data_IF_763175760200
#
_entry.id   IF_763175760200
#
_cell.length_a   1.000
_cell.length_b   1.000
_cell.length_c   1.000
_cell.angle_alpha   90.00
_cell.angle_beta   90.00
_cell.angle_gamma   90.00
#
_symmetry.space_group_name_H-M   'P 1'
#
loop_
_entity.id
_entity.type
_entity.pdbx_description
1 polymer ?
#
# COMPACT_ATOMS: atom_id res chain seq x y z
N UNK A 1 -16.05 -31.54 14.58
CA UNK A 1 -17.63 -30.98 14.38
C UNK A 1 -17.32 -31.75 12.72
N UNK A 2 -18.76 -32.40 12.25
CA UNK A 2 -18.99 -32.71 10.91
C UNK A 2 -19.51 -31.36 10.36
N UNK A 3 -18.34 -31.40 9.26
CA UNK A 3 -18.92 -29.83 8.22
C UNK A 3 -20.45 -29.85 7.38
N UNK A 4 -21.59 -29.31 8.05
CA UNK A 4 -23.18 -29.67 7.26
C UNK A 4 -23.18 -29.04 5.94
N UNK A 5 -22.34 -28.08 5.38
CA UNK A 5 -22.38 -28.08 3.77
C UNK A 5 -22.87 -26.75 3.54
N UNK A 6 -22.08 -25.70 2.31
CA UNK A 6 -22.75 -24.09 2.76
C UNK A 6 -24.18 -23.48 2.36
N UNK A 7 -24.51 -25.03 1.66
CA UNK A 7 -26.21 -24.78 1.18
C UNK A 7 -27.24 -24.16 2.78
N UNK A 8 -26.83 -25.32 4.02
CA UNK A 8 -27.17 -26.04 5.16
C UNK A 8 -27.07 -24.60 5.64
N UNK A 9 -25.72 -24.21 6.19
CA UNK A 9 -25.39 -23.11 7.24
C UNK A 9 -25.93 -21.41 6.46
N UNK A 10 -26.45 -21.61 4.94
CA UNK A 10 -27.20 -20.17 4.29
C UNK A 10 -28.68 -20.42 4.71
N UNK A 11 -29.03 -21.37 4.56
CA UNK A 11 -30.82 -21.80 4.99
C UNK A 11 -31.11 -21.54 6.26
N UNK A 12 -30.02 -22.44 7.48
CA UNK A 12 -29.83 -21.73 8.87
C UNK A 12 -30.05 -20.43 8.83
N UNK A 13 -29.45 -19.40 7.93
CA UNK A 13 -29.65 -18.05 8.32
C UNK A 13 -30.26 -17.35 7.19
N UNK A 14 -31.70 -17.97 6.71
CA UNK A 14 -32.52 -17.64 6.32
C UNK A 14 -32.15 -16.95 4.93
N UNK A 15 -31.86 -17.33 4.20
CA UNK A 15 -30.96 -17.65 2.34
C UNK A 15 -31.44 -18.48 2.11
N UNK A 16 -31.90 -17.97 0.66
CA UNK A 16 -32.56 -19.38 -0.42
C UNK A 16 -31.29 -19.28 -1.38
N UNK A 17 -31.59 -20.70 -1.06
CA UNK A 17 -30.25 -21.53 -1.76
C UNK A 17 -30.75 -21.92 -2.76
N UNK A 18 -32.16 -22.13 -2.98
CA UNK A 18 -32.67 -22.79 -4.15
C UNK A 18 -32.15 -22.58 -5.55
N UNK A 19 -31.88 -22.80 -6.17
CA UNK A 19 -31.49 -23.00 -7.56
C UNK A 19 -29.91 -22.04 -7.92
N UNK A 20 -29.21 -21.93 -6.57
CA UNK A 20 -27.93 -21.62 -6.22
C UNK A 20 -26.83 -22.71 -6.79
N UNK A 21 -25.64 -22.30 -7.50
CA UNK A 21 -24.64 -23.42 -7.25
C UNK A 21 -24.23 -23.03 -6.05
N UNK A 22 -23.63 -24.07 -5.90
CA UNK A 22 -22.34 -24.27 -4.39
C UNK A 22 -21.60 -23.41 -4.43
N UNK A 23 -20.64 -23.07 -6.01
CA UNK A 23 -19.85 -22.12 -6.74
C UNK A 23 -20.10 -21.87 -8.17
N UNK A 24 -19.07 -20.89 -8.52
CA UNK A 24 -19.30 -20.40 -10.21
C UNK A 24 -17.99 -21.03 -10.60
N UNK A 25 -18.30 -21.58 -11.61
CA UNK A 25 -17.09 -22.09 -12.80
C UNK A 25 -16.10 -21.65 -12.21
N UNK A 26 -14.81 -22.07 -12.17
CA UNK A 26 -13.71 -21.53 -11.78
C UNK A 26 -13.53 -21.03 -10.76
N UNK A 27 -14.52 -20.38 -9.72
CA UNK A 27 -14.48 -19.60 -8.89
C UNK A 27 -14.75 -17.86 -9.01
N UNK A 28 -14.90 -17.78 -10.23
CA UNK A 28 -14.92 -16.63 -11.39
C UNK A 28 -16.79 -16.09 -11.12
N UNK A 29 -16.71 -15.40 -9.57
CA UNK A 29 -18.20 -14.65 -9.97
C UNK A 29 -18.12 -13.75 -10.22
N UNK A 30 -19.55 -13.10 -11.00
CA UNK A 30 -19.45 -11.45 -11.49
C UNK A 30 -18.63 -10.31 -10.12
N UNK A 31 -17.95 -10.11 -10.54
CA UNK A 31 -17.63 -8.48 -9.94
C UNK A 31 -18.96 -7.72 -8.72
N UNK A 32 -19.52 -7.49 -9.64
CA UNK A 32 -20.71 -6.97 -8.90
C UNK A 32 -21.35 -8.25 -8.29
N UNK A 33 -21.70 -9.20 -8.49
CA UNK A 33 -22.60 -9.83 -7.48
C UNK A 33 -22.24 -10.68 -6.66
N UNK A 34 -23.30 -10.09 -5.16
CA UNK A 34 -23.10 -10.74 -3.95
C UNK A 34 -23.34 -11.90 -3.44
N UNK A 35 -24.65 -12.75 -5.07
CA UNK A 35 -25.09 -13.79 -4.55
C UNK A 35 -25.27 -14.74 -5.55
N UNK A 36 -24.45 -14.45 -6.23
CA UNK A 36 -24.73 -15.56 -7.72
C UNK A 36 -24.40 -17.04 -7.49
N UNK A 37 -23.66 -17.65 -6.13
CA UNK A 37 -23.76 -19.00 -5.99
C UNK A 37 -23.95 -19.08 -4.16
N UNK A 38 -23.86 -20.01 -3.65
CA UNK A 38 -23.31 -20.34 -1.94
C UNK A 38 -22.49 -19.73 -1.50
N UNK A 39 -21.55 -19.96 -2.35
CA UNK A 39 -20.06 -19.88 -1.94
C UNK A 39 -19.95 -18.24 -1.74
N UNK A 40 -20.64 -17.31 -2.14
CA UNK A 40 -20.68 -15.98 -2.52
C UNK A 40 -21.34 -15.48 -1.34
N UNK A 41 -22.35 -15.74 -1.18
CA UNK A 41 -23.41 -15.28 -0.26
C UNK A 41 -22.81 -15.66 1.16
N UNK A 42 -22.17 -16.58 1.24
CA UNK A 42 -21.84 -17.32 2.70
C UNK A 42 -20.45 -16.50 2.50
N UNK A 43 -19.29 -16.49 1.90
CA UNK A 43 -18.17 -15.03 1.76
C UNK A 43 -18.42 -13.34 2.31
N UNK A 44 -19.74 -13.28 1.75
CA UNK A 44 -20.22 -11.70 2.26
C UNK A 44 -20.73 -11.52 3.49
N UNK A 45 -20.94 -12.61 4.23
CA UNK A 45 -21.69 -12.62 5.33
C UNK A 45 -20.81 -12.04 6.37
N UNK A 46 -21.31 -11.30 7.48
CA UNK A 46 -20.77 -10.14 8.30
C UNK A 46 -19.49 -10.79 9.31
N UNK A 47 -19.86 -12.55 9.60
CA UNK A 47 -19.52 -13.65 10.43
C UNK A 47 -17.97 -13.98 9.84
N UNK A 48 -17.78 -13.92 8.46
CA UNK A 48 -16.63 -14.21 7.76
C UNK A 48 -16.07 -12.99 6.75
N UNK A 49 -16.71 -11.75 6.98
CA UNK A 49 -15.88 -10.44 6.16
C UNK A 49 -15.44 -9.96 7.31
N UNK A 50 -16.06 -9.47 8.71
CA UNK A 50 -15.66 -9.41 9.67
C UNK A 50 -14.64 -9.43 10.89
N UNK A 51 -14.39 -10.93 10.42
CA UNK A 51 -13.36 -11.55 11.21
C UNK A 51 -12.11 -11.19 10.86
N UNK A 52 -11.46 -10.45 12.18
CA UNK A 52 -9.89 -10.51 12.59
C UNK A 52 -9.18 -12.01 12.30
N UNK A 53 -8.21 -11.81 11.43
CA UNK A 53 -7.57 -12.92 10.95
C UNK A 53 -6.45 -12.79 12.52
N UNK A 54 -5.90 -14.27 12.48
CA UNK A 54 -5.34 -14.97 13.84
C UNK A 54 -4.01 -14.26 14.16
N UNK A 55 -3.35 -13.63 12.73
CA UNK A 55 -2.11 -12.99 12.57
C UNK A 55 -2.49 -11.42 12.97
N UNK A 56 -3.70 -10.81 12.88
CA UNK A 56 -4.19 -9.47 13.15
C UNK A 56 -4.43 -9.28 14.68
N UNK A 57 -4.86 -10.44 15.12
CA UNK A 57 -4.88 -10.84 16.59
C UNK A 57 -4.14 -11.04 16.91
N UNK A 58 -2.97 -11.50 16.50
CA UNK A 58 -1.48 -12.17 17.09
C UNK A 58 -0.38 -10.74 17.42
N UNK A 59 -0.54 -9.69 15.94
CA UNK A 59 -0.20 -8.72 15.68
C UNK A 59 -0.72 -7.34 16.48
N UNK A 60 -1.85 -6.90 16.68
CA UNK A 60 -2.42 -6.49 17.39
C UNK A 60 -2.07 -6.74 19.20
N UNK A 61 -2.05 -7.70 19.66
CA UNK A 61 -1.25 -7.98 21.22
C UNK A 61 0.07 -7.57 21.10
N UNK A 62 0.39 -7.73 20.02
CA UNK A 62 1.75 -7.17 20.38
C UNK A 62 2.34 -5.73 19.80
N UNK A 63 1.18 -4.58 19.60
CA UNK A 63 1.06 -3.41 19.35
C UNK A 63 1.65 -3.57 17.48
N UNK A 64 1.77 -4.30 17.11
CA UNK A 64 1.89 -4.32 15.36
C UNK A 64 0.92 -4.21 14.82
N UNK A 65 0.89 -3.26 13.80
CA UNK A 65 -0.30 -3.17 12.56
C UNK A 65 0.03 -3.87 11.84
N UNK A 66 -0.81 -5.13 10.97
CA UNK A 66 -0.83 -5.70 9.86
C UNK A 66 -1.42 -4.83 8.68
N UNK A 67 -0.38 -4.74 7.50
CA UNK A 67 -1.02 -4.23 5.96
C UNK A 67 -0.57 -5.33 5.25
N UNK A 68 -1.97 -5.83 4.87
CA UNK A 68 -2.25 -6.77 3.70
C UNK A 68 -1.63 -6.28 2.23
N UNK A 69 -0.97 -6.53 1.19
CA UNK A 69 -0.37 -5.95 0.29
C UNK A 69 -1.49 -6.82 -0.63
N UNK A 70 -1.90 -6.27 -1.87
CA UNK A 70 -2.80 -6.80 -3.08
C UNK A 70 -2.23 -7.99 -3.71
N UNK A 71 -2.53 -8.71 -3.93
CA UNK A 71 -2.14 -9.87 -4.65
C UNK A 71 -1.63 -10.19 -6.15
N UNK A 72 -0.84 -10.07 -6.62
CA UNK A 72 0.38 -10.55 -7.94
C UNK A 72 0.84 -8.44 -7.98
N UNK A 73 1.01 -7.61 -7.13
CA UNK A 73 1.47 -6.60 -7.00
C UNK A 73 3.01 -6.73 -6.37
N UNK A 74 3.85 -7.13 -6.58
CA UNK A 74 4.70 -7.38 -6.38
C UNK A 74 6.26 -5.97 -5.69
N UNK A 75 5.83 -5.40 -7.11
CA UNK A 75 5.93 -3.56 -7.36
C UNK A 75 5.73 -2.98 -5.80
N UNK A 76 4.81 -3.31 -4.76
CA UNK A 76 3.90 -2.43 -3.76
C UNK A 76 4.96 -3.22 -2.48
N UNK A 77 5.94 -4.38 -2.87
CA UNK A 77 6.40 -5.11 -1.50
C UNK A 77 7.95 -4.63 -2.01
N UNK A 78 8.22 -3.24 -0.81
CA UNK A 78 9.99 -3.25 -0.70
C UNK A 78 11.11 -4.31 -0.76
N UNK A 79 10.60 -5.53 -0.36
CA UNK A 79 11.29 -6.46 0.34
C UNK A 79 11.89 -7.68 -0.98
N UNK A 80 11.20 -7.42 -2.11
CA UNK A 80 11.22 -8.21 -3.11
C UNK A 80 12.61 -7.54 -4.22
N UNK A 81 12.71 -6.21 -3.85
CA UNK A 81 14.17 -5.45 -4.48
C UNK A 81 15.19 -5.49 -3.52
N UNK A 82 14.99 -6.29 -2.17
CA UNK A 82 15.93 -6.18 -1.11
C UNK A 82 16.53 -7.81 -1.60
N UNK A 83 15.82 -8.61 -1.83
CA UNK A 83 16.15 -9.98 -2.40
C UNK A 83 16.43 -9.75 -3.87
N UNK A 84 16.03 -8.85 -4.73
CA UNK A 84 16.80 -8.91 -5.96
C UNK A 84 18.39 -7.94 -5.51
N UNK A 85 18.58 -7.59 -4.51
CA UNK A 85 20.23 -6.88 -4.72
C UNK A 85 21.04 -7.81 -3.72
N UNK A 86 20.56 -8.44 -2.57
CA UNK A 86 20.93 -9.95 -1.98
C UNK A 86 21.06 -10.86 -2.92
N UNK A 87 20.51 -11.30 -3.96
CA UNK A 87 20.93 -12.27 -4.67
C UNK A 87 21.94 -11.73 -5.79
N UNK A 88 21.68 -10.43 -5.65
CA UNK A 88 23.03 -10.12 -6.54
C UNK A 88 24.36 -10.09 -6.26
N UNK A 89 24.20 -9.79 -5.14
CA UNK A 89 25.89 -9.65 -4.07
C UNK A 89 25.95 -11.19 -3.86
N UNK A 90 25.13 -12.26 -3.63
CA UNK A 90 25.12 -13.17 -3.15
C UNK A 90 25.64 -14.46 -4.67
N UNK A 91 25.86 -14.02 -5.83
CA UNK A 91 26.17 -14.60 -7.30
C UNK A 91 27.71 -14.05 -7.57
N UNK A 92 27.84 -13.60 -6.76
CA UNK A 92 29.85 -12.90 -6.69
C UNK A 92 30.32 -13.80 -5.80
N UNK A 93 29.44 -14.60 -4.95
CA UNK A 93 30.48 -15.51 -4.25
C UNK A 93 31.24 -17.15 -5.46
N UNK A 94 32.24 -17.84 -4.70
CA UNK A 94 32.34 -19.19 -5.32
C UNK A 94 31.06 -19.87 -5.30
N UNK A 95 30.76 -20.99 -6.02
CA UNK A 95 29.84 -21.30 -6.17
C UNK A 95 30.32 -22.60 -4.88
N UNK A 96 28.84 -23.33 -3.98
CA UNK A 96 29.49 -24.16 -3.10
C UNK A 96 28.20 -25.36 -3.24
N UNK A 97 28.28 -26.55 -2.77
CA UNK A 97 27.00 -27.73 -2.67
C UNK A 97 26.82 -27.61 -1.22
N UNK A 98 27.88 -27.58 0.24
CA UNK A 98 27.33 -27.00 1.30
C UNK A 98 26.42 -26.12 1.80
N UNK A 99 25.32 -26.77 2.06
CA UNK A 99 24.18 -25.41 2.58
C UNK A 99 24.71 -24.98 3.84
N UNK A 100 25.74 -25.09 4.91
CA UNK A 100 26.62 -23.92 6.04
C UNK A 100 26.77 -22.77 5.26
N UNK A 101 27.51 -23.14 3.94
CA UNK A 101 28.20 -22.26 3.05
C UNK A 101 27.68 -21.35 2.33
N UNK A 102 26.09 -21.73 1.70
CA UNK A 102 24.78 -21.40 1.44
C UNK A 102 24.19 -20.47 2.01
N UNK A 103 23.77 -20.74 3.64
CA UNK A 103 23.18 -20.07 4.06
C UNK A 103 24.39 -18.79 5.01
N UNK A 104 25.49 -18.96 5.06
CA UNK A 104 26.33 -18.00 5.46
C UNK A 104 26.75 -17.02 4.26
N UNK A 105 26.81 -17.16 3.18
CA UNK A 105 26.54 -16.06 1.51
C UNK A 105 25.58 -15.33 1.30
N UNK A 106 24.15 -16.21 1.97
CA UNK A 106 22.95 -15.60 2.14
C UNK A 106 23.02 -14.70 2.70
N UNK A 107 23.10 -14.73 4.19
CA UNK A 107 22.92 -14.05 5.42
C UNK A 107 23.55 -12.70 5.10
N UNK A 108 25.50 -13.33 4.71
CA UNK A 108 26.11 -11.81 4.56
C UNK A 108 25.88 -10.96 3.04
N UNK A 109 25.24 -11.70 2.35
CA UNK A 109 24.60 -10.89 0.97
C UNK A 109 23.28 -9.99 1.60
N UNK A 110 22.41 -10.10 2.76
CA UNK A 110 21.47 -9.27 2.73
C UNK A 110 21.81 -8.63 3.63
N UNK A 111 23.56 -8.78 4.62
CA UNK A 111 23.62 -7.94 5.33
C UNK A 111 24.09 -6.39 4.20
N UNK A 112 25.06 -6.78 3.14
CA UNK A 112 25.17 -5.70 2.36
C UNK A 112 24.59 -4.56 1.59
N UNK A 113 23.51 -4.77 1.86
CA UNK A 113 22.31 -4.22 1.39
C UNK A 113 22.44 -2.61 2.34
N UNK A 114 22.90 -1.97 1.38
CA UNK A 114 22.68 -0.01 2.18
C UNK A 114 21.61 -0.19 2.53
N UNK A 115 21.42 0.73 3.72
CA UNK A 115 20.60 1.54 4.39
C UNK A 115 19.65 2.12 3.33
N UNK A 116 20.32 3.17 2.64
CA UNK A 116 20.14 4.22 1.87
C UNK A 116 19.08 3.54 0.27
N UNK A 117 19.69 2.25 0.14
CA UNK A 117 19.19 1.55 -0.82
C UNK A 117 17.34 0.53 -0.36
N UNK A 118 17.43 0.51 0.68
CA UNK A 118 16.36 -0.18 1.41
C UNK A 118 15.17 1.31 1.56
N UNK A 119 15.65 2.75 1.84
CA UNK A 119 14.96 3.38 1.47
C UNK A 119 14.40 3.87 0.05
N UNK A 120 15.21 3.48 -0.45
CA UNK A 120 15.09 4.34 -1.95
C UNK A 120 14.09 2.78 -2.69
N UNK A 121 14.26 1.74 -2.25
CA UNK A 121 12.72 0.65 -2.34
C UNK A 121 11.79 0.96 -2.02
N UNK A 122 11.88 1.30 -0.85
CA UNK A 122 10.56 1.61 -0.31
C UNK A 122 9.71 3.21 -0.92
N UNK A 123 10.68 4.23 -1.16
CA UNK A 123 10.47 5.11 -2.05
C UNK A 123 9.63 4.33 -3.13
N UNK A 124 9.70 3.79 -3.83
CA UNK A 124 9.70 3.23 -5.17
C UNK A 124 8.44 2.34 -4.89
N UNK A 125 7.91 1.95 -3.90
CA UNK A 125 7.08 1.19 -3.96
C UNK A 125 5.34 2.10 -3.87
N UNK A 126 6.08 3.35 -3.04
CA UNK A 126 4.98 4.83 -2.60
C UNK A 126 4.85 5.28 -3.70
N UNK A 127 5.74 5.09 -5.07
CA UNK A 127 5.23 5.64 -6.77
C UNK A 127 4.09 4.98 -6.74
N UNK A 128 4.64 3.32 -6.73
CA UNK A 128 3.21 2.51 -7.56
C UNK A 128 1.92 2.52 -6.64
N UNK A 129 2.36 2.82 -5.45
CA UNK A 129 0.63 3.10 -4.47
C UNK A 129 0.22 4.19 -5.18
N UNK A 130 0.76 5.36 -5.12
CA UNK A 130 0.08 7.18 -5.66
C UNK A 130 -0.47 6.76 -7.30
N UNK A 131 0.73 6.04 -8.00
CA UNK A 131 0.03 6.15 -9.53
C UNK A 131 -1.52 4.69 -9.15
N UNK A 132 -1.34 4.05 -8.71
CA UNK A 132 -2.34 3.04 -8.57
C UNK A 132 -3.90 3.63 -7.91
N UNK A 133 -3.60 4.45 -6.78
CA UNK A 133 -4.77 4.95 -6.10
C UNK A 133 -5.37 6.09 -7.22
N UNK A 134 -4.34 6.69 -8.53
CA UNK A 134 -4.94 7.52 -9.45
C UNK A 134 -5.80 6.39 -10.23
N UNK A 135 -5.63 4.95 -10.02
CA UNK A 135 -6.42 4.33 -11.27
C UNK A 135 -5.40 3.74 -12.50
N UNK A 136 -4.08 3.87 -12.45
CA UNK A 136 -3.11 3.67 -13.29
C UNK A 136 -3.20 1.85 -12.99
N UNK A 137 -2.69 1.77 -14.58
CA UNK A 137 -2.59 0.14 -14.71
C UNK A 137 -0.87 -0.14 -14.51
N UNK A 138 -0.59 -1.37 -14.00
CA UNK A 138 1.05 -1.91 -14.29
C UNK A 138 1.77 -0.93 -14.58
N UNK A 139 0.88 -1.58 -16.27
CA UNK A 139 2.18 -1.30 -17.48
C UNK A 139 2.06 0.45 -17.31
N UNK A 140 1.41 1.17 -17.07
CA UNK A 140 0.86 3.13 -16.80
C UNK A 140 1.76 2.86 -15.98
N UNK A 141 1.82 2.41 -14.85
CA UNK A 141 2.50 3.21 -13.18
C UNK A 141 4.06 2.55 -13.16
N UNK A 142 4.37 1.74 -14.36
CA UNK A 142 5.79 1.06 -14.42
C UNK A 142 6.50 2.26 -15.50
N UNK A 143 5.72 2.69 -16.44
CA UNK A 143 5.66 3.96 -17.46
C UNK A 143 6.09 5.30 -16.60
N UNK A 144 5.20 5.39 -15.62
CA UNK A 144 5.62 6.55 -14.71
C UNK A 144 6.37 6.98 -13.82
N UNK A 145 6.81 5.98 -13.06
CA UNK A 145 7.85 5.89 -12.37
C UNK A 145 9.10 5.88 -12.90
N UNK A 146 9.78 5.66 -14.34
CA UNK A 146 10.38 5.21 -15.11
C UNK A 146 10.57 6.88 -15.39
N UNK A 147 9.27 7.85 -15.96
CA UNK A 147 9.42 8.98 -16.66
C UNK A 147 9.82 10.13 -15.32
N UNK A 148 9.39 9.66 -14.24
CA UNK A 148 9.05 10.78 -13.40
C UNK A 148 10.29 9.72 -12.23
N UNK A 149 11.51 9.66 -12.05
CA UNK A 149 12.17 9.42 -11.01
C UNK A 149 12.91 9.91 -10.15
N UNK A 150 12.24 11.20 -10.86
CA UNK A 150 12.92 12.62 -10.03
C UNK A 150 11.63 12.56 -8.83
N UNK A 151 10.47 12.45 -9.13
CA UNK A 151 9.29 12.98 -8.37
C UNK A 151 8.32 12.26 -8.12
N UNK A 152 8.19 12.42 -6.19
CA UNK A 152 7.21 11.60 -5.40
C UNK A 152 6.25 11.48 -5.55
N UNK A 153 5.90 11.69 -6.20
CA UNK A 153 4.48 12.30 -6.78
C UNK A 153 4.32 12.75 -8.36
N UNK A 154 3.19 12.06 -9.24
CA UNK A 154 3.01 12.44 -10.44
C UNK A 154 2.67 13.91 -10.46
N UNK A 155 3.36 14.77 -11.42
CA UNK A 155 2.37 15.92 -11.94
C UNK A 155 1.28 15.89 -12.00
N UNK A 156 0.42 17.08 -11.51
CA UNK A 156 -0.45 17.60 -12.11
C UNK A 156 -0.99 17.19 -13.36
N UNK A 157 0.02 18.27 -14.38
CA UNK A 157 -0.31 18.39 -15.73
C UNK A 157 -0.45 16.98 -16.32
N UNK A 158 0.28 16.18 -16.54
CA UNK A 158 0.26 14.71 -16.71
C UNK A 158 -0.91 13.92 -16.13
N UNK A 159 -1.73 13.86 -14.59
CA UNK A 159 -2.81 13.73 -14.48
C UNK A 159 -4.22 14.39 -15.39
N UNK A 160 -4.04 15.42 -15.60
CA UNK A 160 -4.75 16.05 -16.56
C UNK A 160 -4.92 15.70 -17.99
N UNK A 161 -3.95 15.31 -18.35
CA UNK A 161 -3.33 14.43 -19.99
C UNK A 161 -4.09 13.23 -19.63
N UNK A 162 -3.95 12.50 -18.58
CA UNK A 162 -4.44 11.29 -18.41
C UNK A 162 -6.22 10.83 -18.40
N UNK A 163 -6.41 12.54 -17.86
CA UNK A 163 -8.23 12.51 -17.68
C UNK A 163 -8.63 12.59 -19.06
N UNK A 164 -7.95 13.65 -19.52
CA UNK A 164 -8.12 14.12 -21.28
C UNK A 164 -8.13 13.01 -22.10
N UNK A 165 -7.65 11.84 -21.99
CA UNK A 165 -7.51 11.01 -22.62
C UNK A 165 -8.22 9.94 -22.30
N UNK A 166 -9.08 9.82 -21.00
CA UNK A 166 -10.05 8.54 -21.17
C UNK A 166 -9.48 7.66 -19.97
N UNK A 167 -8.20 7.92 -19.64
CA UNK A 167 -6.97 6.16 -18.78
C UNK A 167 -7.43 6.37 -17.47
N UNK A 168 -8.05 7.74 -16.89
CA UNK A 168 -8.11 7.94 -15.57
C UNK A 168 -9.41 8.56 -15.40
N UNK A 169 -10.44 8.43 -14.86
CA UNK A 169 -12.09 8.84 -14.33
C UNK A 169 -11.82 10.30 -13.89
N UNK A 170 -12.66 11.35 -14.26
CA UNK A 170 -12.59 12.53 -13.56
C UNK A 170 -12.67 12.59 -11.58
N UNK A 171 -13.59 11.75 -11.33
CA UNK A 171 -13.85 11.92 -9.83
C UNK A 171 -12.60 10.76 -9.09
N UNK A 172 -11.47 10.41 -9.67
CA UNK A 172 -10.19 9.83 -8.75
C UNK A 172 -9.21 11.38 -8.74
N UNK A 173 -9.07 12.43 -9.69
CA UNK A 173 -8.78 13.22 -9.45
C UNK A 173 -9.38 14.76 -8.58
N UNK A 174 -10.51 14.47 -8.39
CA UNK A 174 -10.99 15.65 -7.53
C UNK A 174 -11.27 15.35 -6.05
N UNK A 175 -11.31 13.77 -5.60
CA UNK A 175 -11.02 13.45 -4.48
C UNK A 175 -9.93 13.64 -3.82
N UNK A 176 -8.84 13.36 -4.33
CA UNK A 176 -7.61 13.41 -3.82
C UNK A 176 -6.81 14.87 -4.19
N UNK A 177 -7.10 16.04 -4.90
CA UNK A 177 -7.35 17.54 -5.07
C UNK A 177 -7.90 17.94 -3.39
N UNK A 178 -9.42 17.55 -3.26
CA UNK A 178 -9.70 17.86 -1.62
C UNK A 178 -8.71 17.14 -0.83
N UNK A 179 -8.38 16.48 -0.94
CA UNK A 179 -7.18 15.50 0.03
C UNK A 179 -5.96 16.03 0.40
N UNK A 180 -5.76 16.91 -0.77
CA UNK A 180 -4.10 17.76 -0.79
C UNK A 180 -4.70 18.84 -0.32
N UNK A 181 -5.66 19.55 -0.61
CA UNK A 181 -6.09 20.58 -0.06
C UNK A 181 -6.24 20.74 1.34
N UNK A 182 -7.32 19.30 2.19
CA UNK A 182 -7.38 19.44 3.50
C UNK A 182 -6.07 19.41 4.53
N UNK A 183 -5.20 18.81 3.82
CA UNK A 183 -3.66 18.57 4.34
C UNK A 183 -2.43 19.40 4.64
N UNK A 184 -2.20 20.10 3.80
CA UNK A 184 -2.02 22.11 3.05
C UNK A 184 -2.78 22.79 4.27
N UNK A 185 -3.73 22.80 4.41
CA UNK A 185 -4.67 23.61 5.22
C UNK A 185 -4.35 23.20 6.84
N UNK A 186 -4.38 21.77 7.31
CA UNK A 186 -4.06 21.75 8.57
C UNK A 186 -2.32 21.62 8.67
N UNK A 187 -1.37 21.70 7.74
CA UNK A 187 0.00 21.95 7.43
C UNK A 187 0.46 23.81 7.52
N UNK A 188 -0.94 24.45 7.55
CA UNK A 188 -0.54 25.87 7.78
C UNK A 188 -1.27 26.41 9.16
N UNK A 189 -2.05 25.35 9.72
CA UNK A 189 -2.44 25.49 10.84
C UNK A 189 -1.34 25.20 11.89
N UNK A 190 -0.92 23.89 11.79
CA UNK A 190 0.35 23.50 12.39
C UNK A 190 1.59 24.96 12.55
N UNK A 191 1.81 25.19 11.73
CA UNK A 191 2.79 26.29 11.65
C UNK A 191 2.19 27.70 11.98
N UNK A 192 1.29 28.01 12.04
CA UNK A 192 0.47 28.91 12.76
C UNK A 192 0.66 28.61 14.41
N UNK A 193 0.43 27.50 15.02
CA UNK A 193 0.44 27.54 16.19
C UNK A 193 1.85 27.56 16.69
N UNK A 194 2.74 26.83 16.15
CA UNK A 194 4.27 26.72 16.25
C UNK A 194 5.29 27.78 16.27
N UNK A 195 4.85 28.90 16.08
CA UNK A 195 5.76 30.62 16.04
C UNK A 195 5.63 31.30 16.68
N UNK A 196 6.20 31.55 17.84
CA UNK A 196 6.33 32.53 18.87
C UNK A 196 6.88 33.68 18.24
N UNK A 197 6.41 35.04 18.53
CA UNK A 197 6.25 36.11 17.77
C UNK A 197 8.15 36.92 18.34
N UNK A 198 8.42 37.17 17.33
CA UNK A 198 10.37 37.18 17.59
C UNK A 198 10.07 38.73 18.77
N UNK A 199 10.52 38.26 19.52
CA UNK A 199 10.90 39.20 20.83
C UNK A 199 11.46 40.18 20.14
N UNK A 200 10.63 41.97 20.55
CA UNK A 200 10.91 43.18 19.97
C UNK A 200 11.94 43.37 21.11
N UNK A 201 13.41 43.50 20.22
CA UNK A 201 14.78 44.44 20.85
C UNK A 201 14.13 45.61 20.86
N UNK A 202 13.83 46.74 22.14
CA UNK A 202 13.60 47.90 22.86
C UNK A 202 15.06 48.38 22.22
N UNK A 203 14.98 49.38 21.58
CA UNK A 203 16.50 50.33 21.44
C UNK A 203 16.55 50.99 22.48
N UNK A 204 17.41 51.02 23.24
CA UNK A 204 18.03 51.59 24.47
C UNK A 204 18.62 53.16 23.96
N UNK A 205 18.13 53.87 24.38
CA UNK A 205 19.06 55.37 23.70
C UNK A 205 20.08 55.63 24.73
N UNK A 206 21.01 55.89 24.17
CA UNK A 206 22.23 56.58 25.61
C UNK A 206 22.03 58.03 25.46
N UNK A 207 22.07 58.48 26.39
CA UNK A 207 22.30 59.92 26.96
C UNK A 207 23.58 60.14 26.68
N UNK A 208 24.06 61.71 26.56
CA UNK A 208 24.99 62.17 26.46
C UNK A 208 25.90 63.25 27.71
N UNK A 209 26.34 62.82 28.32
CA UNK A 209 26.93 63.87 29.50
C UNK A 209 27.48 63.74 30.64
N UNK A 210 29.22 63.66 30.22
CA UNK A 210 29.76 64.25 31.00
C UNK A 210 31.31 63.51 30.80
#
# INVERSE_FOLDING_TARGET
>A
GVFKGMAVILEERGFDTKKKLAQCKDFKCLPDAKDCCCRRILFNQPDFAGVQSNLEILAKKLGVQVIFLPKFHCELNPIEQCWGYGKRVYRLNPESSRVDQLEKNAIASLAEIPLITIWKFAYRARRFIHAYSLGLNGRQAAWAARKYRGHRVLPENLLRELDKSGVISSFTIYFFSLGQAKKSEKKRESHKLNNPRPFSRKATLMDPGN
#
